data_IF_100850442718
#
_entry.id   IF_100850442718
#
_cell.length_a   1.000
_cell.length_b   1.000
_cell.length_c   1.000
_cell.angle_alpha   90.00
_cell.angle_beta   90.00
_cell.angle_gamma   90.00
#
_symmetry.space_group_name_H-M   'P 1'
#
loop_
_entity.id
_entity.type
_entity.pdbx_description
1 polymer ?
#
# COMPACT_ATOMS: atom_id res chain seq x y z
N UNK A 1 2.66 19.68 -43.90
CA UNK A 1 2.78 21.59 -44.73
C UNK A 1 2.24 22.54 -43.95
N UNK A 2 2.67 23.01 -44.03
CA UNK A 2 3.00 24.48 -43.34
C UNK A 2 2.02 25.35 -42.88
N UNK A 3 1.93 26.18 -42.06
CA UNK A 3 1.67 27.39 -42.43
C UNK A 3 2.03 28.32 -40.33
N UNK A 4 2.96 28.83 -40.66
CA UNK A 4 3.77 30.20 -40.25
C UNK A 4 2.89 31.03 -40.18
N UNK A 5 2.32 31.75 -38.74
CA UNK A 5 1.89 32.93 -38.93
C UNK A 5 2.55 34.13 -37.75
N UNK A 6 3.23 35.24 -38.83
CA UNK A 6 4.00 36.11 -38.13
C UNK A 6 2.77 37.23 -37.93
N UNK A 7 3.14 38.05 -36.41
CA UNK A 7 2.79 39.09 -36.21
C UNK A 7 3.81 40.22 -36.43
N UNK A 8 2.67 41.25 -36.88
CA UNK A 8 3.53 42.70 -37.67
C UNK A 8 3.47 43.57 -36.44
N UNK A 9 4.71 44.44 -36.09
CA UNK A 9 4.65 45.23 -35.51
C UNK A 9 4.33 46.37 -35.50
N UNK A 10 3.66 47.42 -34.88
CA UNK A 10 2.79 48.77 -34.90
C UNK A 10 4.13 50.24 -33.91
N UNK A 11 4.74 50.58 -34.68
CA UNK A 11 5.49 51.76 -34.33
C UNK A 11 5.48 53.33 -34.05
N UNK A 12 4.82 53.16 -32.98
CA UNK A 12 4.14 54.91 -32.83
C UNK A 12 5.08 55.69 -32.77
N UNK A 13 5.29 56.63 -33.44
CA UNK A 13 6.04 58.26 -33.20
C UNK A 13 5.11 59.14 -32.55
N UNK A 14 5.80 59.69 -31.16
CA UNK A 14 5.44 60.50 -30.87
C UNK A 14 6.61 62.05 -30.64
N UNK A 15 5.49 62.90 -31.09
CA UNK A 15 6.32 64.28 -31.63
C UNK A 15 6.62 64.81 -30.45
N UNK A 16 8.33 65.58 -29.93
CA UNK A 16 7.90 66.86 -29.26
C UNK A 16 7.56 67.96 -29.42
N UNK A 17 6.75 68.79 -28.78
CA UNK A 17 6.32 70.10 -28.81
C UNK A 17 7.05 70.41 -27.96
N UNK A 18 8.09 71.44 -27.83
CA UNK A 18 8.85 72.09 -27.31
C UNK A 18 7.70 73.68 -27.20
N UNK A 19 7.18 74.13 -25.61
CA UNK A 19 6.78 75.22 -25.49
C UNK A 19 7.71 75.76 -23.95
N UNK A 20 8.17 77.22 -24.31
CA UNK A 20 8.85 78.08 -23.40
C UNK A 20 7.77 78.59 -22.59
N UNK A 21 8.04 78.01 -21.44
CA UNK A 21 7.23 78.50 -20.40
C UNK A 21 7.76 79.16 -19.17
N UNK A 22 7.70 80.79 -18.59
CA UNK A 22 8.60 81.58 -17.47
C UNK A 22 8.25 80.49 -16.35
N UNK A 23 9.67 80.75 -15.57
CA UNK A 23 10.13 80.45 -14.17
C UNK A 23 9.00 80.82 -13.00
N UNK A 24 8.51 80.35 -12.61
CA UNK A 24 7.97 81.01 -10.84
C UNK A 24 8.50 80.40 -10.30
N UNK A 25 9.41 81.02 -9.28
CA UNK A 25 9.60 79.99 -7.75
C UNK A 25 8.48 79.87 -7.20
N UNK A 26 8.11 78.97 -6.56
CA UNK A 26 7.50 78.07 -6.17
C UNK A 26 8.03 77.65 -4.88
N UNK A 27 7.55 78.22 -3.70
CA UNK A 27 8.11 77.78 -2.35
C UNK A 27 7.75 76.43 -1.49
N UNK A 28 8.83 75.98 -1.61
CA UNK A 28 8.77 74.48 -1.16
C UNK A 28 7.88 74.33 -0.21
N UNK A 29 6.81 72.89 -0.54
CA UNK A 29 5.83 72.78 0.62
C UNK A 29 6.24 72.27 2.00
N UNK A 30 5.97 72.59 2.99
CA UNK A 30 6.20 71.53 4.48
C UNK A 30 6.71 70.57 4.49
N UNK A 31 7.85 70.28 4.93
CA UNK A 31 8.22 68.78 5.30
C UNK A 31 7.37 68.13 6.27
N UNK A 32 6.22 67.33 5.80
CA UNK A 32 6.02 66.53 6.58
C UNK A 32 6.61 64.99 7.24
N UNK A 33 7.21 65.76 8.19
CA UNK A 33 7.95 64.15 9.13
C UNK A 33 7.00 63.09 9.16
N UNK A 34 7.85 61.87 8.62
CA UNK A 34 6.96 60.36 8.34
C UNK A 34 6.43 60.33 9.66
N UNK A 35 4.82 59.95 9.70
CA UNK A 35 4.47 59.29 11.12
C UNK A 35 4.28 58.18 11.32
N UNK A 36 5.11 58.24 12.45
CA UNK A 36 5.99 56.41 12.94
C UNK A 36 4.69 55.74 12.72
N UNK A 37 5.11 54.51 11.89
CA UNK A 37 4.85 53.71 11.50
C UNK A 37 3.74 52.91 12.76
N UNK A 38 2.71 52.70 13.13
CA UNK A 38 2.21 51.50 14.23
C UNK A 38 3.33 50.52 14.35
N UNK A 39 3.77 50.44 15.53
CA UNK A 39 4.10 48.96 15.91
C UNK A 39 4.20 47.91 15.43
N UNK A 40 4.32 47.00 14.50
CA UNK A 40 4.20 45.69 13.87
C UNK A 40 4.80 45.00 15.05
N UNK A 41 3.01 44.58 15.44
CA UNK A 41 3.12 43.68 16.90
C UNK A 41 3.49 42.24 16.42
N UNK A 42 4.56 42.17 16.70
CA UNK A 42 5.22 40.92 16.04
C UNK A 42 3.89 39.74 16.19
N UNK A 43 4.04 38.85 15.60
CA UNK A 43 2.75 37.82 16.06
C UNK A 43 3.70 36.46 16.36
N UNK A 44 3.32 35.95 17.75
CA UNK A 44 3.68 34.95 18.01
C UNK A 44 2.58 34.01 18.46
N UNK A 45 2.89 32.72 18.40
CA UNK A 45 2.18 31.55 18.63
C UNK A 45 1.69 30.95 17.87
N UNK A 46 0.18 30.29 18.42
CA UNK A 46 -0.89 29.76 17.77
C UNK A 46 -1.41 30.88 17.15
N UNK A 47 -2.08 31.29 15.85
CA UNK A 47 -2.93 32.44 15.20
C UNK A 47 -3.78 31.43 14.40
N UNK A 48 -5.10 31.91 14.45
CA UNK A 48 -6.31 31.90 13.68
C UNK A 48 -6.43 32.88 12.44
N UNK A 49 -6.30 32.47 10.99
CA UNK A 49 -6.57 33.15 9.94
C UNK A 49 -7.37 32.63 9.17
N UNK A 50 -9.03 33.16 8.99
CA UNK A 50 -10.13 33.02 8.85
C UNK A 50 -10.29 31.49 9.37
N UNK A 51 -10.69 30.47 8.63
CA UNK A 51 -10.79 28.99 9.30
C UNK A 51 -9.67 28.01 9.19
N UNK A 52 -8.65 29.16 9.50
CA UNK A 52 -7.36 27.92 9.10
C UNK A 52 -6.55 28.66 10.44
N UNK A 53 -5.48 27.60 11.00
CA UNK A 53 -4.38 27.51 12.27
C UNK A 53 -2.84 27.69 11.79
N UNK A 54 -2.65 28.66 11.93
CA UNK A 54 -1.04 29.01 11.79
C UNK A 54 -0.27 28.87 13.49
N UNK A 55 0.86 29.12 12.98
CA UNK A 55 1.94 29.46 14.22
C UNK A 55 3.14 30.43 13.11
N UNK A 56 2.95 31.47 14.38
CA UNK A 56 4.15 32.47 14.10
C UNK A 56 5.38 32.26 14.83
N UNK A 57 6.77 31.96 14.77
CA UNK A 57 7.84 32.27 15.43
C UNK A 57 8.62 33.79 15.02
N UNK A 58 9.26 34.27 15.95
CA UNK A 58 9.86 35.38 15.66
C UNK A 58 9.27 36.27 13.86
N UNK A 59 7.75 36.40 14.53
CA UNK A 59 7.21 36.84 13.21
C UNK A 59 6.74 36.60 11.85
N UNK A 60 7.50 35.34 11.28
CA UNK A 60 7.50 34.66 11.43
C UNK A 60 5.91 33.28 10.53
N UNK A 61 5.75 33.03 9.72
CA UNK A 61 4.65 31.57 9.55
C UNK A 61 5.80 30.61 9.38
N UNK A 62 5.56 29.56 10.40
CA UNK A 62 6.32 28.43 10.27
C UNK A 62 5.59 27.45 9.06
N UNK A 63 6.42 26.77 8.06
CA UNK A 63 6.29 26.38 7.09
C UNK A 63 7.13 24.88 7.02
N UNK A 64 6.35 23.39 6.41
CA UNK A 64 6.91 22.28 6.20
C UNK A 64 7.16 21.76 7.62
N UNK A 65 6.83 21.95 8.78
CA UNK A 65 7.13 21.90 10.08
C UNK A 65 6.42 21.45 11.25
N UNK A 66 7.21 20.30 12.12
CA UNK A 66 6.53 19.82 13.30
C UNK A 66 6.37 20.72 14.28
N UNK A 67 6.01 21.47 15.08
CA UNK A 67 5.53 21.67 16.39
C UNK A 67 4.87 20.82 17.80
N UNK A 68 5.26 20.63 18.38
CA UNK A 68 5.03 20.75 19.54
C UNK A 68 4.37 21.93 20.21
N UNK A 69 3.33 22.17 20.74
CA UNK A 69 2.89 23.33 21.63
C UNK A 69 1.99 22.10 22.16
N UNK A 70 2.24 22.82 24.17
CA UNK A 70 1.20 22.58 25.00
C UNK A 70 1.40 21.08 25.22
N UNK A 71 2.29 20.00 24.59
CA UNK A 71 2.38 18.59 24.94
C UNK A 71 1.95 18.03 23.46
N UNK A 72 1.24 18.67 22.52
CA UNK A 72 0.26 18.41 21.47
C UNK A 72 1.30 18.59 20.14
N UNK A 73 1.26 17.45 19.61
CA UNK A 73 2.16 17.60 18.26
C UNK A 73 0.87 18.22 17.08
N UNK A 74 2.17 19.31 16.34
CA UNK A 74 0.76 19.61 15.27
C UNK A 74 1.72 19.74 14.03
N UNK A 75 1.19 19.57 12.96
CA UNK A 75 2.35 19.80 11.39
C UNK A 75 1.73 20.68 10.47
N UNK A 76 2.35 21.82 10.10
CA UNK A 76 2.22 22.74 9.07
C UNK A 76 2.91 22.93 7.54
N UNK A 77 1.53 22.89 6.87
CA UNK A 77 1.87 22.48 5.26
C UNK A 77 2.89 23.14 4.92
N UNK A 78 2.97 23.34 3.26
CA UNK A 78 4.00 24.05 2.54
C UNK A 78 3.28 25.98 2.91
N UNK A 79 2.05 25.99 3.09
CA UNK A 79 1.38 27.20 3.33
C UNK A 79 1.60 28.19 4.40
N UNK A 80 2.11 27.07 5.79
CA UNK A 80 2.01 27.42 6.67
C UNK A 80 0.65 27.45 7.83
N UNK A 81 -0.07 26.44 7.14
CA UNK A 81 -1.58 26.04 8.09
C UNK A 81 -1.77 24.53 8.50
N UNK A 82 -1.73 24.35 9.92
CA UNK A 82 -1.78 23.56 10.38
C UNK A 82 -2.65 22.26 9.57
N UNK A 83 -2.68 21.24 9.38
CA UNK A 83 -3.22 20.14 9.07
C UNK A 83 -4.25 19.52 9.45
N UNK A 84 -5.27 18.50 8.85
CA UNK A 84 -6.67 17.97 9.43
C UNK A 84 -6.30 16.65 8.56
N UNK A 85 -6.63 15.27 9.03
CA UNK A 85 -7.07 14.24 8.21
C UNK A 85 -5.68 13.22 8.19
N UNK A 86 -5.72 12.29 7.33
CA UNK A 86 -4.32 11.50 6.66
C UNK A 86 -3.29 12.61 6.08
N UNK A 87 -2.23 12.93 6.43
CA UNK A 87 -0.87 13.65 5.75
C UNK A 87 0.21 12.03 5.59
N UNK A 88 0.61 12.39 4.87
CA UNK A 88 2.01 11.27 4.38
C UNK A 88 3.20 11.97 4.34
N UNK A 89 4.09 11.55 5.03
CA UNK A 89 5.41 11.86 5.41
C UNK A 89 6.34 11.04 4.35
N UNK A 90 8.05 11.18 4.62
CA UNK A 90 8.64 10.31 4.09
C UNK A 90 8.77 9.11 4.42
N UNK A 91 8.78 8.69 3.46
CA UNK A 91 8.86 7.00 3.55
C UNK A 91 7.40 6.06 3.52
N UNK A 92 6.56 7.55 2.91
CA UNK A 92 5.20 6.79 3.12
C UNK A 92 4.07 6.54 4.28
N UNK A 93 4.95 6.82 5.41
CA UNK A 93 4.27 7.21 6.49
C UNK A 93 2.92 8.03 6.36
N UNK A 94 1.69 7.28 7.44
CA UNK A 94 0.80 8.73 7.43
C UNK A 94 0.52 8.87 8.50
N UNK A 95 0.51 10.12 9.30
CA UNK A 95 -0.32 10.14 10.38
C UNK A 95 -1.62 11.17 10.74
N UNK A 96 -1.73 10.90 11.42
CA UNK A 96 -3.78 11.57 11.20
C UNK A 96 -3.83 12.41 12.28
N UNK A 97 -4.42 13.80 11.92
CA UNK A 97 -4.67 14.54 12.85
C UNK A 97 -6.14 14.70 12.99
N UNK A 98 -6.22 15.66 14.01
CA UNK A 98 -8.23 15.93 14.22
C UNK A 98 -8.51 16.98 13.94
N UNK A 99 -9.76 17.36 14.23
CA UNK A 99 -10.40 18.38 13.36
C UNK A 99 -9.58 19.69 14.19
N UNK A 100 -9.53 19.59 15.39
CA UNK A 100 -8.38 20.07 16.18
C UNK A 100 -7.24 20.58 16.08
N UNK A 101 -6.48 20.12 15.07
CA UNK A 101 -5.63 20.13 13.99
C UNK A 101 -4.28 19.06 15.37
N UNK A 102 -5.01 18.69 16.11
CA UNK A 102 -3.67 17.91 16.78
C UNK A 102 -3.60 16.08 16.38
N UNK A 103 -2.10 16.06 16.47
CA UNK A 103 -1.46 14.22 16.01
C UNK A 103 -2.85 13.72 16.61
N UNK A 104 -3.38 12.53 16.36
CA UNK A 104 -4.23 11.91 17.10
C UNK A 104 -3.18 10.50 17.35
N UNK A 105 -3.07 10.74 19.01
CA UNK A 105 -1.65 9.98 20.09
C UNK A 105 -2.81 9.10 20.30
N UNK A 106 -2.06 7.93 21.01
CA UNK A 106 -2.58 7.14 22.49
C UNK A 106 -4.10 6.48 21.84
N UNK A 107 -4.07 6.05 20.85
CA UNK A 107 -5.45 5.39 19.74
C UNK A 107 -5.19 4.36 19.30
N UNK A 108 -3.72 3.89 19.43
CA UNK A 108 -3.76 2.28 18.34
C UNK A 108 -4.86 1.49 19.01
N UNK A 109 -5.16 0.82 17.51
CA UNK A 109 -6.03 -0.69 17.46
C UNK A 109 -7.59 0.12 17.10
N UNK A 110 -7.75 1.78 16.81
CA UNK A 110 -8.60 2.34 16.68
C UNK A 110 -8.74 3.02 15.42
N UNK A 111 -10.11 2.68 15.06
CA UNK A 111 -10.35 3.28 13.80
C UNK A 111 -11.30 4.94 14.06
N UNK A 112 -10.43 5.82 13.63
CA UNK A 112 -11.01 7.05 13.55
C UNK A 112 -11.55 7.81 12.73
N UNK A 113 -12.70 8.54 12.99
CA UNK A 113 -13.53 9.45 11.42
C UNK A 113 -12.91 11.02 11.55
N UNK A 114 -12.41 11.65 10.41
CA UNK A 114 -11.83 12.90 10.68
C UNK A 114 -12.61 13.31 9.01
N UNK A 115 -13.93 14.43 9.23
CA UNK A 115 -14.89 14.49 8.17
C UNK A 115 -15.82 13.45 7.67
N UNK A 116 -15.15 13.07 6.14
CA UNK A 116 -15.83 12.09 5.58
C UNK A 116 -14.76 10.65 5.42
N UNK A 117 -13.42 10.90 6.34
CA UNK A 117 -12.66 9.36 5.98
C UNK A 117 -12.50 8.86 7.20
N UNK A 118 -12.65 7.54 6.91
CA UNK A 118 -11.84 6.75 8.78
C UNK A 118 -10.77 6.05 8.10
N UNK A 119 -9.89 6.38 9.40
CA UNK A 119 -8.19 5.96 9.37
C UNK A 119 -8.46 5.02 10.68
N UNK A 120 -7.44 3.43 10.03
CA UNK A 120 -7.48 2.47 11.61
C UNK A 120 -5.52 2.96 11.88
N UNK A 121 -5.67 3.82 13.55
CA UNK A 121 -4.67 3.96 13.79
C UNK A 121 -3.48 2.29 14.58
N UNK A 122 -2.02 2.19 13.58
CA UNK A 122 -1.57 1.20 14.03
C UNK A 122 -0.67 1.38 15.39
N UNK A 123 0.16 2.63 15.41
CA UNK A 123 0.93 2.86 16.65
C UNK A 123 0.28 4.16 17.91
N UNK A 124 0.94 4.20 18.83
CA UNK A 124 0.70 5.45 19.77
C UNK A 124 0.85 6.74 19.15
N UNK A 125 1.78 6.84 18.48
CA UNK A 125 2.15 7.71 17.56
C UNK A 125 1.23 8.41 16.32
N UNK A 126 0.18 8.19 16.12
CA UNK A 126 -0.95 8.15 15.22
C UNK A 126 -0.56 8.00 13.67
N UNK A 127 0.55 7.03 13.89
CA UNK A 127 0.12 6.21 12.21
C UNK A 127 -0.93 5.97 11.97
N UNK A 128 -1.40 5.61 10.78
CA UNK A 128 -2.42 5.28 10.39
C UNK A 128 -2.01 3.83 9.13
N UNK A 129 -2.50 2.88 8.78
CA UNK A 129 -2.87 1.83 8.38
C UNK A 129 -2.57 2.64 6.66
N UNK A 130 -1.87 1.66 5.87
CA UNK A 130 -1.65 2.00 4.08
C UNK A 130 -1.80 0.65 3.99
N UNK A 131 -2.59 -0.04 2.20
CA UNK A 131 -2.80 -1.28 2.00
C UNK A 131 -3.52 -1.84 2.69
N UNK A 132 -3.45 -2.91 2.50
CA UNK A 132 -4.21 -4.34 3.45
C UNK A 132 -3.48 -4.57 4.84
N UNK A 133 -4.83 -4.70 5.60
CA UNK A 133 -4.63 -4.68 7.23
C UNK A 133 -5.84 -5.97 7.65
N UNK A 134 -5.43 -6.37 8.69
CA UNK A 134 -6.16 -7.43 9.76
C UNK A 134 -7.42 -6.62 10.69
N UNK A 135 -8.13 -6.80 11.28
CA UNK A 135 -8.53 -6.03 12.16
C UNK A 135 -9.87 -6.45 12.55
N UNK A 136 -9.83 -7.30 13.92
CA UNK A 136 -10.75 -8.47 14.49
C UNK A 136 -11.35 -9.82 13.63
N UNK A 137 -9.96 -10.52 12.88
CA UNK A 137 -10.18 -11.04 12.07
C UNK A 137 -11.05 -10.65 10.41
N UNK A 138 -10.93 -9.48 10.20
CA UNK A 138 -11.62 -9.45 9.23
C UNK A 138 -10.62 -8.27 8.22
N UNK A 139 -10.58 -8.73 6.48
CA UNK A 139 -9.94 -7.79 5.88
C UNK A 139 -10.20 -6.43 5.73
N UNK A 140 -9.50 -5.28 5.69
CA UNK A 140 -9.81 -4.24 5.43
C UNK A 140 -8.43 -3.31 4.23
N UNK A 141 -8.98 -2.52 3.45
CA UNK A 141 -7.66 -1.86 2.69
C UNK A 141 -7.99 -0.22 3.22
N UNK A 142 -6.90 0.32 3.24
CA UNK A 142 -6.69 1.63 3.28
C UNK A 142 -5.67 2.23 2.07
N UNK A 143 -6.20 3.49 1.96
CA UNK A 143 -5.27 3.90 0.32
C UNK A 143 -4.00 4.24 1.19
N UNK A 144 -3.21 5.00 -0.34
CA UNK A 144 -1.77 5.42 0.09
C UNK A 144 -1.91 6.82 1.04
N UNK A 145 -3.06 7.34 1.43
CA UNK A 145 -3.11 8.39 2.66
C UNK A 145 -4.23 8.05 3.31
N UNK A 146 -3.48 6.48 4.11
CA UNK A 146 -4.35 5.98 5.54
C UNK A 146 -6.16 5.86 4.99
N UNK A 147 -6.77 6.38 3.99
CA UNK A 147 -8.35 6.32 3.45
C UNK A 147 -8.99 4.91 4.19
N UNK A 148 -9.65 4.50 4.69
CA UNK A 148 -10.23 3.22 4.72
C UNK A 148 -11.24 3.00 3.31
N UNK A 149 -11.21 2.09 2.83
CA UNK A 149 -12.14 1.63 1.39
C UNK A 149 -13.77 1.42 2.19
N UNK A 150 -14.32 1.87 1.78
CA UNK A 150 -16.03 1.91 1.75
C UNK A 150 -16.75 1.74 0.82
N UNK A 151 -17.95 0.50 0.53
CA UNK A 151 -19.04 0.66 -0.09
C UNK A 151 -18.22 0.65 -1.50
N UNK A 152 -16.60 -0.01 -1.56
CA UNK A 152 -16.39 -0.35 -3.19
C UNK A 152 -15.16 -1.65 -3.15
N UNK A 153 -15.31 -2.13 -4.57
CA UNK A 153 -14.73 -2.80 -5.28
C UNK A 153 -13.10 -2.56 -4.77
N UNK A 154 -12.48 -3.74 -5.17
CA UNK A 154 -10.76 -3.58 -5.35
C UNK A 154 -10.10 -4.83 -5.94
N UNK A 155 -9.24 -4.79 -6.73
CA UNK A 155 -8.45 -5.72 -7.60
C UNK A 155 -9.49 -7.20 -8.65
N UNK A 156 -10.10 -5.94 -9.81
CA UNK A 156 -11.02 -6.44 -11.01
C UNK A 156 -12.33 -7.17 -9.48
N UNK A 157 -12.80 -6.47 -8.86
CA UNK A 157 -13.22 -6.82 -8.51
C UNK A 157 -13.54 -8.23 -7.23
N UNK A 158 -12.57 -8.53 -7.01
CA UNK A 158 -12.19 -9.78 -5.95
C UNK A 158 -12.34 -9.60 -4.43
N UNK A 159 -12.04 -8.26 -3.84
CA UNK A 159 -12.71 -7.81 -2.70
C UNK A 159 -13.86 -6.75 -3.05
N UNK A 160 -14.89 -6.94 -2.20
CA UNK A 160 -15.94 -5.51 -1.81
C UNK A 160 -15.95 -5.46 -0.69
N UNK A 161 -15.54 -4.50 -0.14
CA UNK A 161 -15.54 -3.36 1.21
C UNK A 161 -17.01 -2.92 1.11
N UNK A 162 -17.62 -3.25 2.45
CA UNK A 162 -18.85 -2.82 3.15
C UNK A 162 -18.50 -1.16 3.43
N UNK A 163 -19.95 -0.94 3.82
CA UNK A 163 -20.16 0.19 4.98
C UNK A 163 -19.09 0.18 6.11
N UNK A 164 -19.09 -0.15 6.83
CA UNK A 164 -18.34 -0.39 8.15
C UNK A 164 -16.35 -0.29 7.42
N UNK A 165 -16.20 -0.55 6.24
CA UNK A 165 -14.68 -1.03 5.95
C UNK A 165 -14.54 -2.13 5.72
N UNK A 166 -15.27 -3.47 6.20
CA UNK A 166 -14.41 -4.98 5.97
C UNK A 166 -14.95 -5.55 4.79
N UNK A 167 -13.79 -5.93 4.42
CA UNK A 167 -14.13 -6.71 3.11
C UNK A 167 -15.10 -8.06 3.42
N UNK A 168 -16.95 -7.73 2.48
CA UNK A 168 -17.12 -9.13 2.35
C UNK A 168 -16.46 -10.39 2.24
N UNK A 169 -17.25 -11.23 3.32
CA UNK A 169 -16.40 -12.20 3.51
C UNK A 169 -16.53 -13.66 2.16
N UNK A 170 -15.78 -13.67 1.42
CA UNK A 170 -14.97 -15.06 0.45
C UNK A 170 -13.78 -15.25 0.78
N UNK A 171 -13.78 -16.85 -0.04
CA UNK A 171 -12.74 -17.68 -0.29
C UNK A 171 -11.16 -16.62 -0.16
N UNK A 172 -11.41 -15.65 -1.46
CA UNK A 172 -10.39 -14.84 -1.65
C UNK A 172 -10.01 -14.10 -0.47
N UNK A 173 -10.92 -13.39 0.62
CA UNK A 173 -10.65 -12.48 1.31
C UNK A 173 -10.45 -13.25 3.20
N UNK A 174 -10.85 -14.44 2.64
CA UNK A 174 -10.29 -15.49 4.01
C UNK A 174 -8.60 -15.74 3.44
N UNK A 175 -8.47 -16.04 2.48
CA UNK A 175 -7.40 -17.14 2.11
C UNK A 175 -5.76 -15.40 1.73
N UNK A 176 -6.36 -14.62 1.38
CA UNK A 176 -5.68 -13.08 1.99
C UNK A 176 -5.24 -12.79 3.76
N UNK A 177 -6.41 -13.10 4.70
CA UNK A 177 -6.32 -13.22 6.19
C UNK A 177 -5.47 -14.11 6.15
N UNK A 178 -5.93 -15.44 6.10
CA UNK A 178 -4.52 -16.82 6.20
C UNK A 178 -3.24 -16.31 5.71
N UNK A 179 -2.82 -16.16 5.00
CA UNK A 179 -1.81 -15.54 3.94
C UNK A 179 -0.86 -14.55 4.88
N UNK A 180 -1.24 -13.52 5.41
CA UNK A 180 -1.09 -12.35 5.82
C UNK A 180 -0.22 -12.45 7.02
N UNK A 181 -1.48 -13.69 7.39
CA UNK A 181 -1.03 -13.85 9.36
C UNK A 181 0.40 -14.71 9.18
N UNK A 182 0.14 -16.08 8.18
CA UNK A 182 1.40 -17.03 8.50
C UNK A 182 2.53 -15.77 8.05
N UNK A 183 2.94 -15.08 6.46
CA UNK A 183 3.74 -14.34 6.36
C UNK A 183 4.59 -13.45 7.42
N UNK A 184 3.23 -12.71 7.85
CA UNK A 184 3.94 -12.11 9.02
C UNK A 184 4.40 -12.53 10.53
N UNK A 185 4.05 -13.95 10.75
CA UNK A 185 4.81 -14.52 11.57
C UNK A 185 6.06 -15.19 11.56
N UNK A 186 6.62 -15.62 9.87
CA UNK A 186 7.90 -16.14 9.59
C UNK A 186 8.52 -14.82 8.91
N UNK A 187 7.95 -13.74 8.73
CA UNK A 187 9.05 -13.08 7.93
C UNK A 187 9.20 -11.48 8.81
N UNK A 188 10.17 -10.44 8.25
CA UNK A 188 10.21 -9.29 9.45
C UNK A 188 10.57 -8.41 7.80
N UNK A 189 10.91 -6.93 8.37
CA UNK A 189 10.92 -5.85 7.12
C UNK A 189 12.22 -5.64 6.73
N UNK A 190 13.50 -6.66 7.28
CA UNK A 190 14.55 -6.96 7.13
C UNK A 190 14.96 -7.55 6.15
N UNK A 191 14.15 -8.91 5.72
CA UNK A 191 14.26 -9.77 4.63
C UNK A 191 13.51 -9.27 3.34
N UNK A 192 15.35 -9.79 2.29
CA UNK A 192 14.68 -9.60 1.11
C UNK A 192 13.26 -9.95 0.66
N UNK A 193 12.92 -10.20 -0.71
CA UNK A 193 12.04 -10.96 -1.56
C UNK A 193 12.32 -12.17 -1.54
N UNK A 194 13.39 -12.74 -1.62
CA UNK A 194 13.58 -13.96 -2.04
C UNK A 194 13.74 -14.54 -0.55
N UNK A 195 14.20 -13.84 0.35
CA UNK A 195 14.55 -14.72 1.49
C UNK A 195 12.73 -14.71 2.52
N UNK A 196 11.60 -13.37 1.88
CA UNK A 196 10.96 -14.04 2.55
C UNK A 196 9.51 -15.41 1.84
N UNK A 197 10.42 -15.37 0.23
CA UNK A 197 9.81 -16.47 -0.28
C UNK A 197 10.42 -17.82 0.32
N UNK A 198 11.68 -18.07 0.90
CA UNK A 198 12.46 -19.14 1.25
C UNK A 198 11.52 -19.41 2.45
N UNK A 199 11.14 -18.17 3.34
CA UNK A 199 10.55 -18.99 4.74
C UNK A 199 9.18 -19.10 4.16
N UNK A 200 8.67 -18.66 3.22
CA UNK A 200 7.14 -19.41 3.16
C UNK A 200 7.36 -20.70 2.75
N UNK A 201 8.44 -21.09 1.86
CA UNK A 201 8.70 -22.58 1.35
C UNK A 201 8.85 -23.52 2.48
N UNK A 202 9.92 -22.86 3.74
CA UNK A 202 10.37 -23.20 4.88
C UNK A 202 8.77 -23.66 5.64
N UNK A 203 8.13 -22.57 5.81
CA UNK A 203 6.68 -23.15 6.26
C UNK A 203 6.26 -24.38 5.75
N UNK A 204 6.26 -24.32 4.61
CA UNK A 204 4.90 -25.12 3.94
C UNK A 204 5.81 -26.68 4.13
N UNK A 205 7.05 -26.86 3.50
CA UNK A 205 8.23 -28.16 3.80
C UNK A 205 8.04 -28.65 5.73
N UNK A 206 7.86 -27.89 6.21
CA UNK A 206 8.53 -27.91 7.38
C UNK A 206 8.04 -28.40 8.64
N UNK A 207 6.69 -29.21 8.17
CA UNK A 207 5.97 -29.61 8.95
C UNK A 207 4.97 -29.00 9.41
N UNK A 208 4.35 -27.72 8.90
CA UNK A 208 3.16 -27.08 9.47
C UNK A 208 2.29 -27.58 8.32
N UNK A 209 2.36 -28.22 7.45
CA UNK A 209 1.24 -28.88 6.59
C UNK A 209 1.81 -30.24 6.57
N UNK A 210 0.65 -31.32 6.69
CA UNK A 210 0.94 -32.96 6.89
C UNK A 210 0.44 -32.79 5.72
N UNK A 211 0.85 -34.74 5.12
CA UNK A 211 0.21 -35.12 4.08
C UNK A 211 -1.13 -35.57 4.29
N UNK A 212 -2.41 -34.97 3.56
CA UNK A 212 -3.57 -35.83 3.39
C UNK A 212 -4.19 -35.91 2.18
N UNK A 213 -4.93 -36.95 1.86
CA UNK A 213 -5.42 -37.14 0.62
C UNK A 213 -7.08 -35.88 0.23
N UNK A 214 -6.39 -34.92 0.19
CA UNK A 214 -8.27 -34.00 -0.53
C UNK A 214 -7.33 -33.72 -1.76
N UNK A 215 -8.37 -33.94 -2.92
CA UNK A 215 -8.05 -33.44 -4.11
C UNK A 215 -8.92 -32.39 -4.48
N UNK A 216 -8.71 -31.41 -5.12
CA UNK A 216 -9.36 -30.32 -5.68
C UNK A 216 -10.55 -30.34 -6.91
N UNK A 217 -11.29 -29.98 -7.42
CA UNK A 217 -11.99 -30.19 -8.60
C UNK A 217 -11.68 -28.98 -9.28
N UNK A 218 -10.62 -29.64 -10.20
CA UNK A 218 -9.90 -28.91 -11.13
C UNK A 218 -10.77 -28.50 -12.39
N UNK A 219 -12.07 -28.62 -12.61
CA UNK A 219 -13.00 -28.41 -13.04
C UNK A 219 -13.91 -26.55 -12.59
N UNK A 220 -13.42 -26.77 -11.45
CA UNK A 220 -14.06 -25.52 -10.60
C UNK A 220 -13.57 -24.08 -11.00
N UNK A 221 -13.70 -23.37 -11.08
CA UNK A 221 -13.21 -22.30 -11.27
C UNK A 221 -12.58 -21.59 -10.08
N UNK A 222 -11.19 -20.72 -10.09
CA UNK A 222 -10.47 -20.67 -8.80
C UNK A 222 -10.08 -21.56 -7.70
N UNK A 223 -10.11 -23.24 -8.26
CA UNK A 223 -9.93 -24.77 -7.55
C UNK A 223 -8.73 -24.08 -6.32
N UNK A 224 -7.79 -23.73 -7.22
CA UNK A 224 -6.32 -23.25 -6.47
C UNK A 224 -6.25 -22.28 -5.17
N UNK A 225 -7.25 -21.46 -5.19
CA UNK A 225 -7.14 -20.63 -4.33
C UNK A 225 -7.93 -21.16 -3.16
N UNK A 226 -9.20 -22.05 -3.47
CA UNK A 226 -10.24 -22.56 -2.49
C UNK A 226 -9.03 -23.93 -1.80
N UNK A 227 -8.12 -24.31 -2.30
CA UNK A 227 -7.11 -25.22 -2.13
C UNK A 227 -6.39 -25.02 -1.43
N UNK A 228 -5.89 -23.98 -1.38
CA UNK A 228 -4.79 -23.01 -0.88
C UNK A 228 -5.52 -22.94 0.60
N UNK A 229 -6.54 -22.23 0.73
CA UNK A 229 -7.57 -21.85 1.88
C UNK A 229 -7.58 -23.09 2.69
N UNK A 230 -8.21 -24.19 1.82
CA UNK A 230 -8.26 -25.68 2.82
C UNK A 230 -7.42 -25.88 3.34
N UNK A 231 -6.41 -26.20 2.99
CA UNK A 231 -4.90 -26.92 3.17
C UNK A 231 -4.13 -25.23 4.19
N UNK A 232 -3.96 -24.38 4.27
CA UNK A 232 -3.69 -23.58 5.15
C UNK A 232 -4.66 -23.02 6.28
N UNK A 233 -5.69 -23.40 6.22
CA UNK A 233 -6.71 -23.68 7.54
C UNK A 233 -6.61 -25.11 8.59
N UNK A 234 -6.57 -25.79 7.66
CA UNK A 234 -6.57 -27.46 8.34
C UNK A 234 -5.49 -28.22 8.56
N UNK A 235 -3.78 -27.64 8.23
CA UNK A 235 -2.33 -27.88 7.80
C UNK A 235 -2.86 -28.66 7.45
N UNK A 236 -3.16 -29.54 6.07
CA UNK A 236 -3.12 -30.71 5.55
C UNK A 236 -3.91 -30.67 4.21
N UNK A 237 -3.37 -31.50 3.11
CA UNK A 237 -3.33 -31.38 2.14
C UNK A 237 -2.74 -32.57 0.93
N UNK A 238 -3.01 -32.97 0.00
CA UNK A 238 -2.03 -33.29 -0.57
C UNK A 238 -1.15 -32.67 -1.84
N UNK A 239 -0.65 -33.19 -2.70
CA UNK A 239 0.44 -32.40 -3.80
C UNK A 239 0.13 -31.35 -4.09
N UNK A 240 -1.06 -31.75 -4.44
CA UNK A 240 -2.09 -30.14 -5.10
C UNK A 240 -2.38 -28.73 -4.19
N UNK A 241 -2.77 -29.21 -2.54
CA UNK A 241 -2.57 -28.63 -1.38
C UNK A 241 -1.28 -27.89 -0.80
N UNK A 242 -0.37 -29.03 -0.51
CA UNK A 242 1.08 -28.32 -0.99
C UNK A 242 1.58 -27.32 -2.09
N UNK A 243 0.99 -27.54 -3.24
CA UNK A 243 1.72 -26.43 -4.05
C UNK A 243 0.48 -25.28 -4.25
N UNK A 244 -0.50 -25.16 -4.04
CA UNK A 244 -1.56 -24.25 -3.52
C UNK A 244 -0.73 -23.49 -2.26
N UNK A 245 -0.83 -23.63 -1.34
CA UNK A 245 -0.78 -23.12 -0.28
C UNK A 245 1.09 -22.64 -0.30
N UNK A 246 2.04 -23.12 -0.74
CA UNK A 246 2.83 -22.53 -0.90
C UNK A 246 3.25 -21.11 -2.12
N UNK A 247 2.29 -21.22 -3.55
CA UNK A 247 1.55 -20.49 -4.29
C UNK A 247 0.39 -19.19 -3.44
N UNK A 248 0.16 -19.21 -2.62
CA UNK A 248 -0.72 -18.38 -1.71
C UNK A 248 0.41 -17.33 -1.04
N UNK A 249 1.51 -17.46 -0.15
CA UNK A 249 2.02 -17.67 0.46
C UNK A 249 3.28 -17.03 -0.42
N UNK A 250 3.43 -17.55 -1.91
CA UNK A 250 4.69 -16.52 -2.18
C UNK A 250 3.80 -15.43 -3.37
N UNK A 251 2.49 -15.34 -3.48
CA UNK A 251 1.71 -14.18 -3.89
C UNK A 251 1.43 -13.58 -2.81
N UNK A 252 1.45 -13.71 -1.52
CA UNK A 252 1.29 -12.61 -0.34
C UNK A 252 2.59 -11.91 -0.37
N UNK A 253 4.17 -12.19 -0.23
CA UNK A 253 5.53 -11.60 -0.44
C UNK A 253 5.81 -11.18 -1.83
N UNK A 254 4.45 -11.10 -3.08
CA UNK A 254 4.63 -10.43 -4.14
C UNK A 254 4.74 -11.20 -4.97
N UNK A 255 5.56 -12.77 -5.50
CA UNK A 255 5.53 -13.31 -6.46
C UNK A 255 4.02 -13.52 -7.45
N UNK A 256 4.38 -13.77 -8.83
CA UNK A 256 3.33 -14.06 -9.60
C UNK A 256 3.30 -16.13 -9.75
N UNK A 257 3.11 -16.65 -8.47
CA UNK A 257 2.78 -18.05 -9.19
C UNK A 257 2.01 -19.05 -10.20
N UNK A 258 2.60 -19.68 -10.80
CA UNK A 258 1.93 -20.48 -11.87
C UNK A 258 1.56 -21.93 -11.14
N UNK A 259 0.58 -22.54 -11.40
CA UNK A 259 0.54 -23.93 -10.50
C UNK A 259 0.13 -24.88 -11.61
N UNK A 260 1.50 -25.94 -12.07
CA UNK A 260 1.29 -26.80 -13.00
C UNK A 260 0.93 -28.04 -12.60
N UNK A 261 -0.07 -28.98 -13.03
CA UNK A 261 -0.08 -29.89 -12.59
C UNK A 261 -0.36 -30.81 -13.56
N UNK A 262 0.13 -32.70 -13.51
CA UNK A 262 0.12 -33.50 -15.06
C UNK A 262 0.56 -34.89 -14.02
N UNK A 263 1.65 -35.55 -14.51
CA UNK A 263 1.75 -36.68 -13.70
C UNK A 263 3.05 -36.80 -13.74
N UNK A 264 3.19 -37.55 -12.59
CA UNK A 264 4.89 -38.30 -12.38
C UNK A 264 4.94 -39.55 -12.20
N UNK A 265 6.16 -40.16 -12.53
CA UNK A 265 5.98 -41.81 -12.10
C UNK A 265 5.51 -41.85 -10.56
N UNK A 266 5.05 -43.18 -10.19
CA UNK A 266 4.58 -43.64 -9.04
C UNK A 266 3.03 -44.22 -8.94
N UNK A 267 2.79 -45.18 -8.31
CA UNK A 267 2.06 -45.75 -8.39
C UNK A 267 0.44 -45.55 -7.12
N UNK A 268 0.49 -44.22 -6.68
CA UNK A 268 -0.81 -44.25 -6.03
C UNK A 268 -2.07 -43.99 -6.69
N UNK A 269 -1.93 -43.49 -7.92
CA UNK A 269 -3.34 -43.64 -8.83
C UNK A 269 -3.70 -44.97 -9.59
N UNK A 270 -2.92 -45.62 -9.08
CA UNK A 270 -2.76 -47.66 -9.66
C UNK A 270 -3.11 -47.53 -11.58
N UNK A 271 -2.66 -46.45 -12.01
CA UNK A 271 -2.73 -46.17 -13.86
C UNK A 271 -1.53 -47.69 -14.17
N UNK A 272 -2.11 -47.95 -14.73
CA UNK A 272 -1.29 -49.10 -15.59
C UNK A 272 -0.12 -48.66 -16.34
N UNK A 273 -0.08 -47.58 -16.49
CA UNK A 273 1.44 -46.43 -17.10
C UNK A 273 2.41 -46.60 -16.32
N UNK A 274 2.26 -46.35 -14.69
CA UNK A 274 3.13 -46.68 -13.98
C UNK A 274 3.06 -45.01 -13.26
N UNK A 275 1.96 -43.83 -13.59
CA UNK A 275 2.26 -42.97 -13.55
C UNK A 275 1.27 -41.94 -12.62
N UNK A 276 1.33 -41.26 -11.86
CA UNK A 276 0.20 -40.53 -10.62
C UNK A 276 0.10 -39.25 -10.62
N UNK A 277 -0.84 -38.85 -10.79
CA UNK A 277 -1.49 -37.05 -11.11
C UNK A 277 -0.56 -36.48 -9.39
N UNK A 278 0.18 -35.53 -10.55
CA UNK A 278 1.03 -34.13 -9.59
C UNK A 278 0.58 -32.99 -9.76
N UNK A 279 1.41 -32.21 -8.92
CA UNK A 279 1.17 -30.60 -8.91
C UNK A 279 2.18 -30.23 -8.17
N UNK A 280 2.75 -29.29 -8.81
CA UNK A 280 3.89 -28.24 -8.51
C UNK A 280 3.86 -26.57 -8.71
N UNK A 281 4.85 -25.75 -8.23
CA UNK A 281 4.56 -24.63 -8.41
C UNK A 281 5.99 -23.59 -9.84
N UNK A 282 5.69 -23.13 -10.52
CA UNK A 282 6.01 -22.43 -11.05
C UNK A 282 6.42 -20.67 -10.74
N UNK A 283 7.45 -20.16 -11.03
CA UNK A 283 7.72 -19.18 -10.27
C UNK A 283 8.80 -18.60 -11.02
N UNK A 284 8.71 -17.21 -11.89
CA UNK A 284 9.57 -16.84 -12.51
C UNK A 284 10.40 -17.83 -13.56
N UNK A 285 9.95 -18.68 -14.34
CA UNK A 285 9.90 -19.91 -14.94
C UNK A 285 11.21 -21.06 -14.22
N UNK A 286 11.20 -21.11 -13.40
CA UNK A 286 11.69 -21.38 -12.37
C UNK A 286 10.54 -22.33 -11.50
N UNK A 287 10.84 -24.27 -11.11
CA UNK A 287 10.09 -24.67 -10.47
C UNK A 287 10.45 -24.79 -9.21
N UNK A 288 9.09 -25.36 -8.43
CA UNK A 288 9.09 -25.75 -6.87
C UNK A 288 8.34 -26.40 -6.81
N UNK A 289 8.30 -27.68 -5.73
CA UNK A 289 7.75 -29.07 -5.82
C UNK A 289 7.85 -29.14 -4.17
N UNK A 290 6.95 -28.45 -3.33
CA UNK A 290 7.09 -28.32 -1.61
C UNK A 290 6.76 -30.02 -1.39
N UNK A 291 5.68 -30.01 -2.18
CA UNK A 291 5.29 -31.85 -1.84
C UNK A 291 6.31 -32.80 -1.62
N UNK A 292 7.01 -33.18 -2.98
CA UNK A 292 8.34 -34.15 -3.18
C UNK A 292 9.55 -34.07 -2.05
N UNK A 293 9.29 -32.78 -1.65
CA UNK A 293 10.43 -32.38 -0.59
C UNK A 293 10.16 -32.33 0.33
N UNK A 294 9.00 -32.59 0.88
CA UNK A 294 8.14 -32.98 2.09
C UNK A 294 8.45 -34.56 2.34
N UNK A 295 7.79 -34.89 1.30
CA UNK A 295 7.72 -36.52 1.51
C UNK A 295 9.37 -37.12 1.23
N UNK A 296 10.19 -36.35 0.31
CA UNK A 296 11.31 -36.72 0.16
C UNK A 296 11.52 -37.89 -1.10
N UNK A 297 10.74 -37.94 -1.66
CA UNK A 297 10.93 -39.23 -3.30
C UNK A 297 11.78 -38.13 -3.97
N UNK A 298 11.49 -36.50 -4.24
CA UNK A 298 12.84 -36.04 -4.80
C UNK A 298 12.61 -34.45 -4.07
N UNK A 299 14.62 -34.56 -4.15
CA UNK A 299 14.95 -33.32 -3.33
C UNK A 299 15.24 -31.98 -3.59
N UNK A 300 15.43 -30.71 -3.40
CA UNK A 300 16.17 -29.85 -3.58
C UNK A 300 15.17 -29.42 -5.04
N UNK A 301 13.82 -29.52 -4.99
CA UNK A 301 13.06 -28.39 -5.96
C UNK A 301 12.93 -27.10 -5.65
N UNK A 302 13.89 -26.09 -5.49
CA UNK A 302 13.39 -25.27 -4.73
C UNK A 302 13.84 -24.21 -6.06
N UNK A 303 13.06 -23.33 -6.63
CA UNK A 303 13.77 -22.68 -7.75
C UNK A 303 14.53 -23.18 -9.06
N UNK A 304 14.82 -24.74 -9.43
CA UNK A 304 15.31 -25.01 -9.86
C UNK A 304 15.21 -24.79 -11.36
N UNK A 305 16.00 -24.86 -12.57
CA UNK A 305 15.69 -24.62 -13.82
C UNK A 305 14.87 -25.91 -14.77
N UNK A 306 13.57 -26.03 -15.32
CA UNK A 306 13.37 -27.22 -15.28
C UNK A 306 12.61 -27.88 -14.30
N UNK A 307 11.80 -29.20 -14.18
CA UNK A 307 11.31 -29.48 -13.12
C UNK A 307 12.22 -30.94 -12.26
N UNK A 308 13.34 -31.43 -13.09
CA UNK A 308 14.09 -32.39 -12.89
C UNK A 308 13.99 -34.03 -12.99
N UNK A 309 12.21 -34.00 -12.86
CA UNK A 309 11.55 -35.30 -12.53
C UNK A 309 10.91 -35.48 -13.94
N UNK A 310 11.20 -36.79 -14.21
CA UNK A 310 9.93 -37.15 -15.57
C UNK A 310 8.64 -37.03 -15.55
N UNK A 311 7.99 -36.19 -16.43
CA UNK A 311 6.44 -36.13 -16.48
C UNK A 311 6.05 -35.39 -17.61
N UNK A 312 4.55 -35.72 -17.85
CA UNK A 312 4.39 -34.57 -18.59
C UNK A 312 3.15 -33.93 -18.04
N UNK A 313 2.81 -32.82 -18.63
CA UNK A 313 2.06 -31.60 -18.40
C UNK A 313 0.67 -31.80 -18.48
N UNK A 314 -0.29 -31.38 -18.00
CA UNK A 314 -1.66 -31.35 -18.68
C UNK A 314 -1.90 -30.23 -18.60
N UNK A 315 -1.50 -29.21 -17.86
CA UNK A 315 -2.05 -27.76 -17.71
C UNK A 315 -1.35 -26.85 -16.93
N UNK A 316 -1.78 -25.55 -16.68
CA UNK A 316 -1.01 -24.55 -15.84
C UNK A 316 -2.45 -23.46 -16.09
N UNK A 317 -2.35 -23.30 -14.65
CA UNK A 317 -3.25 -21.94 -14.00
C UNK A 317 -2.56 -21.26 -13.22
N UNK A 318 -2.79 -19.54 -13.41
CA UNK A 318 -2.12 -18.42 -12.94
C UNK A 318 -3.20 -18.75 -11.47
N UNK A 319 -1.91 -18.42 -10.03
CA UNK A 319 -2.45 -18.00 -9.05
C UNK A 319 -3.11 -17.03 -8.60
N UNK A 320 -4.35 -16.90 -8.73
CA UNK A 320 -4.71 -15.42 -8.77
C UNK A 320 -5.93 -15.22 -9.18
#
# INVERSE_FOLDING_TARGET
>A
MKKLKTLLGVITCMWFIFASGSVYAAEAPPTVSPTPSPPVVSQKGLVEEGNKLCYYSKGNKIKNKWKVIDGDHYYFDSNGYAVTGGVIFKNNVVYVFGKDHKRLENRAGKIVTIGKYSYYLTTKDGKAATGYFIRKNHLYYASSKGRIYKKRYRENKKYYFTSSGAAKETTDALLKIRSMQIVSSITNSKMTKNQKLYACWRYVVGGNIRYWSHYPNLGQKNWQRSMALYTLQNRGGNCYGFACAFAALAQEVGYEPYMVYGYVPGSRDGRADGMTRHCWVQINGLSYDPEATYAGWASGIYGTYGYGVYHWTSGSVKFG
#
